data_IF_392214607165
#
_entry.id   IF_392214607165
#
_cell.length_a   1.000
_cell.length_b   1.000
_cell.length_c   1.000
_cell.angle_alpha   90.00
_cell.angle_beta   90.00
_cell.angle_gamma   90.00
#
_symmetry.space_group_name_H-M   'P 1'
#
loop_
_entity.id
_entity.type
_entity.pdbx_description
1 polymer ?
#
# COMPACT_ATOMS: atom_id res chain seq x y z
N UNK A 1 30.18 -14.48 20.29
CA UNK A 1 29.80 -15.09 18.87
C UNK A 1 28.67 -15.71 18.55
N UNK A 2 27.93 -14.74 17.50
CA UNK A 2 26.68 -14.97 17.20
C UNK A 2 26.97 -16.64 16.14
N UNK A 3 25.38 -17.56 16.66
CA UNK A 3 25.73 -18.54 15.82
C UNK A 3 25.20 -18.23 14.23
N UNK A 4 25.98 -18.30 13.68
CA UNK A 4 25.73 -18.19 12.07
C UNK A 4 24.36 -18.39 11.28
N UNK A 5 24.49 -20.12 12.21
CA UNK A 5 23.08 -20.27 11.46
C UNK A 5 21.96 -19.29 12.03
N UNK A 6 21.51 -18.64 12.77
CA UNK A 6 20.45 -17.54 13.70
C UNK A 6 20.23 -16.83 12.60
N UNK A 7 21.01 -16.05 11.47
CA UNK A 7 20.79 -15.47 10.72
C UNK A 7 20.32 -15.99 9.24
N UNK A 8 20.56 -17.66 9.24
CA UNK A 8 19.88 -18.19 8.22
C UNK A 8 18.38 -18.62 8.36
N UNK A 9 18.57 -19.15 9.44
CA UNK A 9 17.20 -19.52 10.12
C UNK A 9 16.34 -17.76 10.00
N UNK A 10 16.79 -16.86 10.21
CA UNK A 10 15.97 -15.49 9.96
C UNK A 10 15.97 -15.20 8.92
N UNK A 11 16.73 -15.38 7.84
CA UNK A 11 16.61 -15.33 6.59
C UNK A 11 15.61 -16.18 5.84
N UNK A 12 15.40 -16.90 6.19
CA UNK A 12 14.44 -18.26 5.71
C UNK A 12 12.95 -17.92 6.44
N UNK A 13 12.72 -17.53 7.32
CA UNK A 13 11.19 -16.95 8.14
C UNK A 13 11.25 -16.05 7.30
N UNK A 14 12.06 -14.98 7.25
CA UNK A 14 11.49 -13.19 6.79
C UNK A 14 11.13 -14.30 4.83
N UNK A 15 11.91 -15.05 4.59
CA UNK A 15 11.23 -15.34 2.85
C UNK A 15 9.99 -15.97 2.99
N UNK A 16 9.68 -17.12 4.36
CA UNK A 16 8.67 -17.81 4.27
C UNK A 16 7.17 -16.30 4.73
N UNK A 17 7.39 -15.91 5.58
CA UNK A 17 6.37 -14.65 5.59
C UNK A 17 6.14 -13.98 4.48
N UNK A 18 7.81 -13.39 4.15
CA UNK A 18 7.45 -12.63 2.74
C UNK A 18 6.15 -13.26 1.74
N UNK A 19 6.38 -14.41 1.14
CA UNK A 19 5.45 -15.56 -0.08
C UNK A 19 4.67 -15.38 1.12
N UNK A 20 4.06 -15.65 1.89
CA UNK A 20 2.36 -16.04 2.55
C UNK A 20 2.54 -14.39 2.54
N UNK A 21 2.45 -13.28 2.30
CA UNK A 21 1.56 -12.22 2.56
C UNK A 21 1.64 -11.37 1.70
N UNK A 22 2.25 -11.95 0.71
CA UNK A 22 2.75 -10.85 -0.87
C UNK A 22 1.93 -11.61 -1.89
N UNK A 23 1.57 -13.14 -2.40
CA UNK A 23 1.54 -14.03 -3.16
C UNK A 23 0.55 -13.50 -3.69
N UNK A 24 -0.48 -13.14 -2.97
CA UNK A 24 -2.41 -12.93 -3.94
C UNK A 24 -2.73 -11.86 -3.38
N UNK A 25 -1.74 -10.51 -3.10
CA UNK A 25 -2.08 -9.41 -3.02
C UNK A 25 -3.15 -8.73 -3.84
N UNK A 26 -2.93 -9.08 -5.29
CA UNK A 26 -3.86 -8.58 -6.43
C UNK A 26 -4.72 -9.61 -6.45
N UNK A 27 -5.21 -10.28 -5.99
CA UNK A 27 -5.97 -11.66 -6.54
C UNK A 27 -7.46 -11.51 -6.50
N UNK A 28 -7.52 -10.57 -5.70
CA UNK A 28 -9.30 -10.27 -5.60
C UNK A 28 -9.39 -8.80 -5.16
N UNK A 29 -10.80 -8.65 -6.28
CA UNK A 29 -10.77 -6.38 -6.41
C UNK A 29 -10.52 -6.07 -4.67
N UNK A 30 -10.62 -4.78 -4.99
CA UNK A 30 -10.53 -4.06 -3.52
C UNK A 30 -12.25 -4.22 -2.96
N UNK A 31 -12.09 -4.06 -1.77
CA UNK A 31 -13.09 -5.07 -0.83
C UNK A 31 -13.64 -3.30 -0.52
N UNK A 32 -14.97 -3.12 -0.79
CA UNK A 32 -16.06 -1.71 0.06
C UNK A 32 -15.87 -1.75 1.59
N UNK A 33 -15.93 -0.81 2.13
CA UNK A 33 -15.70 0.58 1.37
C UNK A 33 -14.36 0.77 1.64
N UNK A 34 -13.89 0.32 2.58
CA UNK A 34 -12.62 1.31 2.56
C UNK A 34 -11.60 1.25 2.03
N UNK A 35 -10.90 -0.23 1.08
CA UNK A 35 -9.99 -0.03 0.33
C UNK A 35 -10.12 0.55 -0.95
N UNK A 36 -11.05 0.88 -1.56
CA UNK A 36 -11.44 1.67 -2.41
C UNK A 36 -11.17 3.36 -2.06
N UNK A 37 -11.58 3.52 -1.47
CA UNK A 37 -11.48 4.83 -0.80
C UNK A 37 -9.82 5.40 -0.57
N UNK A 38 -9.64 4.84 0.42
CA UNK A 38 -7.79 4.72 0.16
C UNK A 38 -7.41 4.95 -1.22
N UNK A 39 -7.24 3.40 -1.87
CA UNK A 39 -6.64 4.12 -3.25
C UNK A 39 -6.95 4.93 -4.26
N UNK A 40 -8.13 5.39 -4.13
CA UNK A 40 -8.77 6.28 -4.78
C UNK A 40 -8.60 7.70 -4.54
N UNK A 41 -8.14 8.21 -3.32
CA UNK A 41 -7.68 9.15 -2.81
C UNK A 41 -6.26 9.30 -2.78
N UNK A 42 -5.76 8.52 -3.20
CA UNK A 42 -4.02 8.10 -3.35
C UNK A 42 -4.42 8.27 -4.80
N UNK A 43 -4.87 8.01 -5.60
CA UNK A 43 -4.98 8.28 -7.37
C UNK A 43 -5.22 9.92 -7.47
N UNK A 44 -5.76 10.01 -6.89
CA UNK A 44 -6.37 11.49 -7.00
C UNK A 44 -5.60 12.95 -6.46
N UNK A 45 -4.62 12.46 -5.33
CA UNK A 45 -3.43 13.15 -5.21
C UNK A 45 -2.28 13.10 -6.06
N UNK A 46 -2.04 12.11 -6.47
CA UNK A 46 -0.77 11.87 -7.81
C UNK A 46 -1.63 12.49 -9.29
N UNK A 47 -3.32 12.48 -9.51
CA UNK A 47 -3.35 13.48 -10.52
C UNK A 47 -3.16 14.89 -10.25
N UNK A 48 -3.41 15.05 -9.36
CA UNK A 48 -3.79 16.44 -8.72
C UNK A 48 -2.56 17.28 -8.48
N UNK A 49 -1.48 16.77 -7.97
CA UNK A 49 -0.09 16.78 -7.43
C UNK A 49 -0.63 17.82 -5.93
N UNK A 50 -1.65 17.58 -5.73
CA UNK A 50 -2.10 17.91 -4.08
C UNK A 50 -1.99 16.49 -3.03
N UNK A 51 -0.85 16.86 -2.42
CA UNK A 51 -0.88 15.83 -1.17
C UNK A 51 -1.01 16.40 0.41
N UNK A 52 -1.78 17.62 -0.02
CA UNK A 52 -2.03 18.33 1.38
C UNK A 52 -3.43 18.13 1.54
N UNK A 53 -4.47 18.28 1.11
CA UNK A 53 -5.81 18.49 0.55
C UNK A 53 -5.99 17.24 0.28
N UNK A 54 -6.60 15.89 0.48
CA UNK A 54 -6.68 15.11 0.00
C UNK A 54 -8.27 15.37 -0.72
N UNK A 55 -8.43 14.51 -1.66
CA UNK A 55 -10.04 14.63 -2.48
C UNK A 55 -10.48 12.96 -2.93
N UNK A 56 -11.76 13.08 -2.62
CA UNK A 56 -12.29 11.98 -3.25
C UNK A 56 -13.49 11.80 -3.95
N UNK A 57 -13.78 12.01 -5.45
CA UNK A 57 -14.59 11.96 -6.25
C UNK A 57 -14.52 13.65 -6.64
N UNK A 58 -13.37 13.76 -6.38
CA UNK A 58 -13.32 15.55 -6.75
C UNK A 58 -13.61 16.54 -5.42
N UNK A 59 -14.19 15.98 -4.39
CA UNK A 59 -14.43 17.18 -3.42
C UNK A 59 -13.29 16.31 -1.90
N UNK A 60 -13.10 17.54 -1.23
CA UNK A 60 -12.30 17.55 -0.11
C UNK A 60 -12.65 16.49 1.05
N UNK A 61 -11.73 15.85 1.42
CA UNK A 61 -12.22 14.24 1.80
C UNK A 61 -10.71 14.43 3.21
N UNK A 62 -11.47 15.18 4.27
CA UNK A 62 -10.70 15.82 5.44
C UNK A 62 -11.36 14.64 6.58
N UNK A 63 -11.34 13.35 6.34
CA UNK A 63 -11.65 11.90 6.97
C UNK A 63 -10.38 11.44 7.52
N UNK A 64 -9.24 11.39 7.40
CA UNK A 64 -8.01 10.58 7.99
C UNK A 64 -6.88 11.84 7.56
N UNK A 65 -5.26 11.87 8.23
CA UNK A 65 -4.55 12.61 7.87
C UNK A 65 -3.92 12.25 7.03
N UNK A 66 -3.13 12.66 5.76
CA UNK A 66 -2.60 11.92 4.78
C UNK A 66 -1.61 10.95 4.45
N UNK A 67 -0.91 10.59 5.64
CA UNK A 67 0.33 10.20 5.54
C UNK A 67 0.06 8.80 4.94
N UNK A 68 -1.44 7.66 5.32
CA UNK A 68 -1.58 6.72 4.83
C UNK A 68 -1.36 6.70 2.94
N UNK A 69 -2.67 7.99 2.70
CA UNK A 69 -2.60 8.36 1.55
C UNK A 69 -0.96 7.93 0.75
N UNK A 70 0.16 8.79 1.31
CA UNK A 70 1.10 9.38 0.79
C UNK A 70 1.88 7.71 0.32
N UNK A 71 1.76 6.66 1.46
CA UNK A 71 2.04 5.58 1.10
C UNK A 71 1.79 4.99 0.10
N UNK A 72 0.22 4.77 0.33
CA UNK A 72 -0.43 4.70 -1.12
C UNK A 72 -0.01 5.06 -2.42
N UNK A 73 -0.03 6.16 -2.44
CA UNK A 73 0.25 6.87 -3.61
C UNK A 73 1.91 6.57 -4.28
N UNK A 74 3.04 6.28 -3.09
CA UNK A 74 4.33 6.01 -3.24
C UNK A 74 4.13 4.88 -4.31
N UNK A 75 3.67 3.40 -3.53
CA UNK A 75 3.41 2.35 -3.82
C UNK A 75 2.59 2.27 -5.28
N UNK A 76 1.98 3.21 -5.83
CA UNK A 76 1.04 3.52 -7.12
C UNK A 76 1.97 3.52 -7.82
N UNK A 77 3.27 4.75 -7.45
CA UNK A 77 4.22 5.01 -8.42
C UNK A 77 5.30 3.66 -8.72
N UNK A 78 5.51 2.78 -7.99
CA UNK A 78 6.57 1.14 -8.26
C UNK A 78 5.62 0.60 -9.09
N UNK A 79 4.44 0.11 -8.16
CA UNK A 79 3.27 -1.06 -8.81
C UNK A 79 2.48 -1.01 -10.38
N UNK A 80 2.67 0.74 -10.69
CA UNK A 80 1.69 1.13 -10.91
C UNK A 80 -0.23 1.44 -10.58
N UNK A 81 -0.88 1.57 -10.55
CA UNK A 81 -1.94 1.83 -9.59
C UNK A 81 -2.69 0.09 -9.78
N UNK A 82 -3.59 0.50 -8.89
CA UNK A 82 -4.13 -1.14 -8.87
C UNK A 82 -4.56 -1.88 -7.35
N UNK A 83 -4.47 -3.30 -7.18
CA UNK A 83 -4.89 -3.76 -6.03
C UNK A 83 -3.50 -3.79 -5.07
N UNK A 84 -2.32 -4.68 -5.81
CA UNK A 84 -1.52 -4.67 -5.26
C UNK A 84 -0.76 -3.32 -4.80
N UNK A 85 -0.47 -1.97 -5.70
CA UNK A 85 -0.44 -0.86 -5.11
C UNK A 85 -1.08 -0.34 -3.64
N UNK A 86 -2.68 -0.98 -3.71
CA UNK A 86 -3.64 -0.16 -2.92
C UNK A 86 -3.20 -0.93 -1.54
N UNK A 87 -2.62 -1.89 -1.78
CA UNK A 87 -1.75 -3.19 -0.33
C UNK A 87 -0.90 -3.57 -0.08
N UNK A 88 0.15 -3.11 -0.93
CA UNK A 88 1.42 -2.98 -0.83
C UNK A 88 1.90 -2.49 0.20
N UNK A 89 1.13 -0.84 0.64
CA UNK A 89 2.33 0.31 1.09
C UNK A 89 2.72 -0.27 2.66
#
# INVERSE_FOLDING_TARGET
MTDKNKWLHIAIIIGIVGILMFSYLGSQPLMDPDEPVYAETAREMLQVHDFISPRIYGDFWYDKPPMYYWLVAAASQGFGGGEVAARFP
#
